data_IF_036623269223
#
_entry.id   IF_036623269223
#
_cell.length_a   1.000
_cell.length_b   1.000
_cell.length_c   1.000
_cell.angle_alpha   90.00
_cell.angle_beta   90.00
_cell.angle_gamma   90.00
#
_symmetry.space_group_name_H-M   'P 1'
#
loop_
_entity.id
_entity.type
_entity.pdbx_description
1 polymer ?
#
# COMPACT_ATOMS: atom_id res chain seq x y z
N UNK A 1 0.37 -13.00 14.00
CA UNK A 1 -0.91 -12.69 13.20
C UNK A 1 -1.13 -14.51 12.84
N UNK A 2 -2.23 -14.59 11.95
CA UNK A 2 -3.24 -16.00 12.07
C UNK A 2 -2.05 -16.71 10.56
N UNK A 3 -1.04 -15.91 10.18
CA UNK A 3 0.11 -16.32 9.16
C UNK A 3 1.15 -16.46 9.74
N UNK A 4 1.07 -16.47 10.82
CA UNK A 4 2.78 -16.54 11.62
C UNK A 4 3.78 -15.58 10.72
N UNK A 5 3.60 -14.43 10.03
CA UNK A 5 4.78 -13.92 9.56
C UNK A 5 4.49 -12.31 10.51
N UNK A 6 3.82 -12.17 11.03
CA UNK A 6 3.82 -10.94 12.04
C UNK A 6 3.40 -11.60 13.73
N UNK A 7 3.97 -10.49 14.68
CA UNK A 7 3.61 -11.17 15.81
C UNK A 7 1.79 -10.85 16.09
N UNK A 8 1.54 -9.62 15.50
CA UNK A 8 0.15 -9.12 15.54
C UNK A 8 -0.70 -8.47 13.94
N UNK A 9 -1.94 -8.88 13.43
CA UNK A 9 -2.25 -8.31 12.83
C UNK A 9 -2.98 -6.68 13.32
N UNK A 10 -2.33 -5.89 12.86
CA UNK A 10 -2.42 -4.14 13.45
C UNK A 10 -3.16 -3.29 12.45
N UNK A 11 -4.66 -3.50 12.40
CA UNK A 11 -4.88 -2.68 11.20
C UNK A 11 -5.03 -1.07 11.25
N UNK A 12 -4.84 -0.04 10.63
CA UNK A 12 -4.79 1.11 10.47
C UNK A 12 -6.08 1.69 10.01
N UNK A 13 -6.78 2.78 10.55
CA UNK A 13 -7.37 3.63 10.00
C UNK A 13 -7.28 4.54 8.98
N UNK A 14 -6.85 4.68 7.65
CA UNK A 14 -6.03 4.88 7.12
C UNK A 14 -6.73 6.52 6.52
N UNK A 15 -8.00 6.86 6.80
CA UNK A 15 -8.69 8.19 7.02
C UNK A 15 -8.28 9.16 8.13
N UNK A 16 -8.41 8.44 9.27
CA UNK A 16 -8.02 8.86 10.74
C UNK A 16 -6.55 9.42 10.92
N UNK A 17 -5.76 8.09 10.11
CA UNK A 17 -4.22 8.63 10.36
C UNK A 17 -3.59 9.77 9.21
N UNK A 18 -4.24 10.17 8.26
CA UNK A 18 -3.87 11.17 7.28
C UNK A 18 -4.44 12.69 8.22
N UNK A 19 -5.63 12.52 9.01
CA UNK A 19 -6.78 13.42 9.80
C UNK A 19 -5.69 13.91 10.81
N UNK A 20 -4.96 12.70 11.83
CA UNK A 20 -4.23 12.96 13.02
C UNK A 20 -3.13 13.86 12.24
N UNK A 21 -2.32 12.85 10.98
CA UNK A 21 -0.66 13.61 10.84
C UNK A 21 -0.71 14.81 10.05
N UNK A 22 -2.18 15.71 9.40
CA UNK A 22 -2.13 16.70 9.20
C UNK A 22 -2.06 17.73 10.16
N UNK A 23 -3.16 17.29 11.20
CA UNK A 23 -3.52 18.01 12.43
C UNK A 23 -2.21 18.11 13.55
N UNK A 24 -1.18 17.11 13.94
CA UNK A 24 0.11 17.52 14.33
C UNK A 24 1.14 18.70 13.18
N UNK A 25 1.00 18.57 11.87
CA UNK A 25 1.86 19.54 11.01
C UNK A 25 1.07 21.14 11.23
N UNK A 26 0.00 21.50 11.48
CA UNK A 26 -0.65 23.05 11.50
C UNK A 26 -0.96 23.16 12.78
N UNK A 27 -0.69 22.16 13.99
CA UNK A 27 -0.25 22.74 15.26
C UNK A 27 1.20 23.28 15.00
N UNK A 28 1.85 22.56 14.17
CA UNK A 28 3.03 23.26 14.60
C UNK A 28 3.92 24.09 13.18
N UNK A 29 2.58 24.78 12.94
CA UNK A 29 2.60 25.83 12.38
C UNK A 29 3.08 25.83 11.17
N UNK A 30 3.02 24.43 10.65
CA UNK A 30 3.13 24.33 8.82
C UNK A 30 2.35 24.62 8.18
N UNK A 31 2.23 25.08 7.20
CA UNK A 31 1.68 25.56 6.21
C UNK A 31 1.23 24.71 4.87
N UNK A 32 0.19 24.27 4.56
CA UNK A 32 0.20 22.68 4.05
C UNK A 32 -0.78 23.60 2.36
N UNK A 33 0.41 23.26 1.38
CA UNK A 33 -0.48 23.77 0.26
C UNK A 33 -1.38 22.53 -0.57
N UNK A 34 -2.53 22.56 -0.38
CA UNK A 34 -3.56 21.48 -1.40
C UNK A 34 -3.47 22.06 -2.88
N UNK A 35 -3.73 20.85 -3.38
CA UNK A 35 -4.01 20.98 -4.83
C UNK A 35 -3.07 21.56 -5.50
N UNK A 36 -1.71 21.13 -4.71
CA UNK A 36 -0.66 22.11 -5.66
C UNK A 36 0.50 20.29 -5.68
N UNK A 37 1.12 20.61 -7.15
CA UNK A 37 1.79 19.64 -8.01
C UNK A 37 2.91 19.88 -8.16
N UNK A 38 3.92 18.93 -7.82
CA UNK A 38 5.26 19.85 -8.27
C UNK A 38 5.58 19.11 -9.98
N UNK A 39 6.00 20.34 -10.35
CA UNK A 39 5.73 19.77 -12.13
C UNK A 39 7.21 20.09 -12.42
N UNK A 40 8.29 20.50 -11.90
CA UNK A 40 9.60 20.95 -12.38
C UNK A 40 10.32 21.23 -10.87
N UNK A 41 12.22 21.13 -11.46
CA UNK A 41 12.80 21.60 -10.05
C UNK A 41 13.84 22.87 -10.75
N UNK A 42 14.19 23.55 -10.63
CA UNK A 42 15.39 24.76 -11.17
C UNK A 42 16.37 24.57 -10.03
N UNK A 43 17.90 23.92 -10.81
CA UNK A 43 18.99 23.77 -10.51
C UNK A 43 19.96 24.63 -10.58
N UNK A 44 20.30 25.36 -9.44
CA UNK A 44 21.72 26.23 -9.84
C UNK A 44 22.66 25.50 -9.25
N UNK A 45 24.14 25.72 -9.97
CA UNK A 45 25.41 25.22 -8.85
C UNK A 45 25.03 23.70 -8.07
N UNK A 46 24.33 22.78 -8.65
CA UNK A 46 24.03 21.57 -7.96
C UNK A 46 23.08 21.85 -6.43
N UNK A 47 22.55 23.14 -6.36
CA UNK A 47 21.70 23.03 -5.14
C UNK A 47 20.31 23.46 -5.76
N UNK A 48 19.37 22.82 -5.53
CA UNK A 48 17.87 23.47 -5.55
C UNK A 48 17.24 24.91 -5.23
N UNK A 49 17.21 25.40 -6.16
CA UNK A 49 16.97 27.27 -6.77
C UNK A 49 15.70 27.13 -5.89
N UNK A 50 14.46 25.98 -6.55
CA UNK A 50 13.22 26.45 -6.14
C UNK A 50 12.45 25.24 -6.84
N UNK A 51 10.89 25.28 -6.54
CA UNK A 51 10.35 24.09 -7.28
C UNK A 51 9.16 24.75 -8.03
N UNK A 52 8.91 24.52 -9.56
CA UNK A 52 7.83 25.11 -10.03
C UNK A 52 6.49 24.07 -9.24
N UNK A 53 5.68 24.75 -9.70
CA UNK A 53 4.00 23.93 -8.65
C UNK A 53 2.91 24.33 -9.55
N UNK A 54 2.07 23.71 -10.04
CA UNK A 54 0.63 23.51 -10.61
C UNK A 54 -0.49 23.50 -9.60
N UNK A 55 -1.36 24.44 -9.52
CA UNK A 55 -2.41 24.81 -8.64
C UNK A 55 -3.68 24.77 -9.61
N UNK A 56 -4.66 24.70 -8.99
CA UNK A 56 -5.82 25.18 -10.17
C UNK A 56 -5.80 26.72 -10.66
N UNK A 57 -5.02 27.47 -9.63
CA UNK A 57 -5.19 29.18 -10.09
C UNK A 57 -4.15 29.21 -11.53
N UNK A 58 -3.21 28.45 -11.50
CA UNK A 58 -2.02 28.74 -12.58
C UNK A 58 -0.43 28.00 -11.78
N UNK A 59 0.43 28.65 -12.52
CA UNK A 59 1.83 27.84 -12.22
C UNK A 59 2.52 28.96 -11.25
N UNK A 60 3.25 28.49 -9.90
CA UNK A 60 3.61 29.14 -9.40
C UNK A 60 5.68 28.58 -9.25
N UNK A 61 6.14 29.49 -8.88
CA UNK A 61 7.71 28.96 -8.34
C UNK A 61 7.64 29.11 -7.03
N UNK A 62 8.31 28.25 -5.98
CA UNK A 62 8.59 28.57 -4.44
C UNK A 62 10.44 28.08 -4.42
N UNK A 63 10.61 28.91 -3.69
CA UNK A 63 11.75 29.11 -3.39
C UNK A 63 11.79 28.72 -1.79
N UNK A 64 12.79 28.38 -1.05
CA UNK A 64 12.96 27.56 0.33
C UNK A 64 14.48 27.05 0.35
N UNK A 65 14.97 27.55 1.50
CA UNK A 65 16.59 27.22 1.94
C UNK A 65 16.68 25.75 2.08
N UNK A 66 15.73 24.57 2.29
CA UNK A 66 15.93 23.35 2.43
C UNK A 66 14.74 22.46 1.46
N UNK A 67 15.04 21.91 1.05
CA UNK A 67 13.81 20.77 -0.06
C UNK A 67 13.67 19.47 0.80
N UNK A 68 12.76 18.79 1.30
CA UNK A 68 12.80 17.84 1.61
C UNK A 68 12.05 16.89 0.53
N UNK A 69 12.54 16.18 -0.29
CA UNK A 69 11.64 14.67 -0.87
C UNK A 69 10.63 14.11 -0.04
N UNK A 70 9.61 13.99 -0.18
CA UNK A 70 8.51 12.86 0.53
C UNK A 70 7.30 12.05 -0.29
N UNK A 71 8.04 12.71 -1.64
CA UNK A 71 7.08 12.25 -2.58
C UNK A 71 6.74 10.34 -2.83
N UNK A 72 7.86 9.81 -2.17
CA UNK A 72 7.40 8.33 -2.21
C UNK A 72 8.37 7.48 -3.11
N UNK A 73 8.31 8.27 -4.63
CA UNK A 73 9.03 7.68 -5.60
C UNK A 73 10.12 8.33 -5.90
N UNK A 74 10.34 9.74 -5.32
CA UNK A 74 11.66 10.59 -5.49
C UNK A 74 11.42 11.19 -6.68
N UNK A 75 10.45 12.07 -7.22
CA UNK A 75 10.22 12.46 -8.34
C UNK A 75 11.31 13.82 -8.23
N UNK A 76 11.22 14.18 -6.80
CA UNK A 76 11.55 15.74 -6.64
C UNK A 76 13.07 15.22 -6.89
N UNK A 77 13.93 14.66 -6.15
CA UNK A 77 15.21 13.94 -6.54
C UNK A 77 15.36 13.78 -8.25
N UNK A 78 15.10 12.99 -8.88
CA UNK A 78 14.66 12.82 -10.04
C UNK A 78 14.80 14.16 -11.11
N UNK A 79 14.04 15.15 -11.22
CA UNK A 79 13.64 16.28 -11.89
C UNK A 79 15.06 17.26 -11.10
N UNK A 80 15.68 17.11 -9.84
CA UNK A 80 16.66 17.92 -9.83
C UNK A 80 18.15 17.02 -10.15
N UNK A 81 17.74 15.96 -11.36
CA UNK A 81 18.96 15.33 -12.24
C UNK A 81 19.94 14.80 -11.11
N UNK A 82 19.36 13.64 -9.91
CA UNK A 82 19.90 12.85 -9.40
C UNK A 82 20.13 11.75 -10.32
N UNK A 83 21.45 11.09 -9.71
CA UNK A 83 20.82 9.33 -10.14
C UNK A 83 20.04 8.60 -9.39
N UNK A 84 19.17 8.20 -10.60
CA UNK A 84 17.91 6.73 -9.92
C UNK A 84 18.56 5.81 -10.32
N UNK A 85 17.79 4.80 -10.21
CA UNK A 85 18.24 3.17 -9.78
C UNK A 85 16.85 2.45 -10.37
N UNK A 86 16.12 1.98 -11.57
CA UNK A 86 15.90 0.96 -11.37
C UNK A 86 16.04 -0.25 -11.31
N UNK A 87 15.69 -0.52 -10.52
CA UNK A 87 15.21 -2.37 -10.00
C UNK A 87 17.12 -2.96 -9.75
N UNK A 88 17.33 -4.31 -10.22
CA UNK A 88 18.65 -4.67 -9.58
C UNK A 88 18.95 -4.52 -11.00
N UNK A 89 20.66 -4.41 -10.84
CA UNK A 89 21.29 -4.20 -11.81
C UNK A 89 21.19 -4.84 -12.62
N UNK A 90 21.33 -6.60 -12.87
CA UNK A 90 21.61 -7.97 -14.19
C UNK A 90 20.48 -7.68 -15.11
N UNK A 91 18.90 -7.34 -14.65
CA UNK A 91 17.70 -7.38 -15.55
C UNK A 91 17.10 -6.38 -15.36
N UNK A 92 16.88 -5.15 -14.28
CA UNK A 92 16.16 -4.02 -14.26
C UNK A 92 14.88 -3.97 -13.51
N UNK A 93 14.61 -5.45 -12.94
CA UNK A 93 13.74 -5.67 -12.20
C UNK A 93 13.30 -5.44 -11.23
N UNK A 94 12.03 -4.40 -10.86
CA UNK A 94 11.61 -3.85 -9.83
C UNK A 94 10.71 -5.31 -8.76
N UNK A 95 10.69 -4.86 -7.34
CA UNK A 95 9.75 -5.50 -6.94
C UNK A 95 8.24 -5.29 -7.13
N UNK A 96 7.75 -6.48 -7.33
CA UNK A 96 5.79 -6.82 -8.03
C UNK A 96 5.65 -5.32 -7.16
N UNK A 97 4.76 -4.37 -7.76
CA UNK A 97 4.24 -3.31 -6.96
C UNK A 97 2.39 -4.13 -6.46
N UNK A 98 1.84 -4.36 -5.73
CA UNK A 98 0.44 -3.87 -5.33
C UNK A 98 -0.30 -2.96 -5.27
N UNK A 99 -1.54 -3.31 -6.15
CA UNK A 99 -2.14 -2.22 -6.00
C UNK A 99 -3.52 -2.74 -5.25
N UNK A 100 -3.28 -2.39 -3.59
CA UNK A 100 -4.17 -2.34 -2.36
C UNK A 100 -5.06 -2.53 -2.52
N UNK A 101 -6.84 -2.67 -2.03
CA UNK A 101 -8.20 -2.04 -2.56
C UNK A 101 -8.43 -2.66 -0.94
N UNK A 102 -9.77 -2.26 -0.90
CA UNK A 102 -10.50 -2.39 0.20
C UNK A 102 -11.84 -2.69 -0.31
N UNK A 103 -11.89 -3.80 0.05
CA UNK A 103 -13.32 -4.66 0.09
C UNK A 103 -14.58 -4.40 1.40
N UNK A 104 -15.62 -4.34 1.46
CA UNK A 104 -16.36 -4.02 2.49
C UNK A 104 -17.35 -4.98 2.19
N UNK A 105 -18.60 -5.32 3.37
CA UNK A 105 -19.51 -6.60 3.48
C UNK A 105 -19.10 -7.74 3.11
N UNK A 106 -17.50 -7.85 3.69
CA UNK A 106 -17.33 -9.49 3.70
C UNK A 106 -18.02 -9.61 4.55
N UNK A 107 -18.67 -11.66 4.44
CA UNK A 107 -18.54 -12.60 5.47
C UNK A 107 -17.72 -12.69 6.48
N UNK A 108 -16.97 -12.22 7.46
CA UNK A 108 -15.82 -12.61 7.60
C UNK A 108 -16.39 -14.31 8.88
N UNK A 109 -17.67 -14.47 9.32
CA UNK A 109 -17.26 -15.49 10.00
C UNK A 109 -17.77 -16.71 8.74
N UNK A 110 -18.24 -16.76 8.28
CA UNK A 110 -18.54 -17.52 6.44
C UNK A 110 -17.02 -17.76 6.72
N UNK A 111 -16.33 -17.13 6.06
CA UNK A 111 -14.82 -17.06 5.47
C UNK A 111 -13.93 -17.91 6.71
N UNK A 112 -14.23 -17.37 7.95
CA UNK A 112 -13.34 -18.09 9.11
C UNK A 112 -13.91 -19.97 9.04
N UNK A 113 -15.00 -20.13 8.75
CA UNK A 113 -15.96 -21.12 8.99
C UNK A 113 -15.38 -22.33 7.85
N UNK A 114 -15.00 -21.66 6.64
CA UNK A 114 -14.41 -21.88 5.23
C UNK A 114 -13.29 -22.47 5.59
N UNK A 115 -12.64 -21.52 6.24
CA UNK A 115 -10.84 -21.95 6.50
C UNK A 115 -10.92 -23.10 7.76
N UNK A 116 -11.78 -23.11 8.43
CA UNK A 116 -11.29 -23.80 9.79
C UNK A 116 -11.96 -25.49 8.98
N UNK A 117 -12.85 -25.40 8.16
CA UNK A 117 -13.33 -27.00 7.30
C UNK A 117 -12.10 -27.50 6.43
N UNK A 118 -11.09 -26.38 5.98
CA UNK A 118 -10.42 -26.81 4.31
C UNK A 118 -9.05 -25.98 5.30
N UNK A 119 -8.31 -26.21 5.86
CA UNK A 119 -7.25 -25.45 6.69
C UNK A 119 -5.93 -26.27 5.45
N UNK A 120 -5.75 -27.16 4.88
CA UNK A 120 -5.25 -27.57 3.93
C UNK A 120 -4.80 -26.54 2.77
N UNK A 121 -5.86 -25.81 2.91
CA UNK A 121 -6.11 -24.40 1.07
C UNK A 121 -5.42 -23.50 1.73
N UNK A 122 -5.43 -23.26 2.91
CA UNK A 122 -4.06 -22.03 3.69
C UNK A 122 -3.38 -22.22 4.36
N UNK A 123 -2.57 -20.78 4.18
CA UNK A 123 -1.00 -20.75 5.38
C UNK A 123 -1.66 -20.30 6.40
N UNK A 124 -1.15 -21.21 7.32
CA UNK A 124 -1.85 -21.14 8.69
C UNK A 124 -0.47 -20.71 9.91
N UNK A 125 -0.30 -19.80 10.72
CA UNK A 125 0.52 -19.96 11.69
C UNK A 125 1.10 -21.16 12.26
N UNK A 126 1.66 -21.59 13.19
CA UNK A 126 2.06 -22.92 14.04
C UNK A 126 0.96 -22.38 14.90
N UNK A 127 1.46 -21.24 15.70
CA UNK A 127 0.50 -21.10 16.92
C UNK A 127 -0.92 -20.38 16.99
N UNK A 128 -1.59 -20.92 15.83
CA UNK A 128 -3.30 -20.58 15.58
C UNK A 128 -3.71 -22.25 15.48
N UNK A 129 -4.50 -22.28 16.53
CA UNK A 129 -5.27 -23.52 16.70
C UNK A 129 -6.64 -23.30 15.89
N UNK A 130 -7.23 -21.92 15.93
CA UNK A 130 -8.52 -21.67 15.53
C UNK A 130 -8.39 -20.29 14.87
N UNK A 131 -8.98 -19.98 13.80
CA UNK A 131 -9.40 -18.50 13.01
C UNK A 131 -10.24 -17.59 13.86
N UNK A 132 -11.17 -18.62 15.17
CA UNK A 132 -12.34 -18.31 16.03
C UNK A 132 -11.28 -17.27 16.85
N UNK A 133 -10.24 -17.87 17.75
CA UNK A 133 -9.75 -17.19 19.13
C UNK A 133 -8.74 -15.65 18.21
N UNK A 134 -8.96 -15.57 16.77
CA UNK A 134 -8.18 -14.47 16.23
C UNK A 134 -8.64 -13.06 16.44
N UNK A 135 -8.64 -12.38 17.27
CA UNK A 135 -9.52 -10.67 17.05
C UNK A 135 -9.49 -10.08 15.61
N UNK A 136 -8.54 -10.89 14.61
CA UNK A 136 -8.10 -9.76 13.32
C UNK A 136 -7.79 -11.16 12.98
N UNK A 137 -8.40 -11.32 11.56
CA UNK A 137 -7.47 -12.46 10.55
C UNK A 137 -6.93 -11.77 9.38
N UNK A 138 -5.67 -12.68 8.87
CA UNK A 138 -4.99 -12.17 7.64
C UNK A 138 -5.20 -13.90 7.03
N UNK A 139 -5.43 -13.79 5.80
CA UNK A 139 -5.61 -14.90 4.76
C UNK A 139 -4.69 -15.04 3.66
N UNK A 140 -4.61 -16.01 3.65
CA UNK A 140 -3.38 -16.66 2.52
C UNK A 140 -3.60 -18.04 2.12
N UNK A 141 -4.78 -18.38 0.82
CA UNK A 141 -4.57 -19.36 0.83
C UNK A 141 -6.43 -19.62 -0.29
N UNK A 142 -7.09 -20.09 -0.33
CA UNK A 142 -7.99 -20.69 -1.49
C UNK A 142 -7.19 -21.02 -3.09
N UNK A 143 -6.32 -22.25 -2.56
CA UNK A 143 -5.17 -22.63 -3.82
C UNK A 143 -6.05 -23.18 -4.88
N UNK A 144 -6.52 -24.04 -4.69
CA UNK A 144 -7.34 -24.42 -5.67
C UNK A 144 -8.61 -23.81 -6.18
N UNK A 145 -9.70 -22.62 -5.61
CA UNK A 145 -10.67 -22.15 -5.90
C UNK A 145 -9.44 -20.55 -6.73
N UNK A 146 -8.43 -20.60 -6.91
CA UNK A 146 -7.54 -19.62 -7.24
C UNK A 146 -6.96 -20.58 -8.64
N UNK A 147 -6.86 -21.66 -8.59
CA UNK A 147 -6.35 -22.47 -10.07
C UNK A 147 -7.50 -22.84 -11.08
N UNK A 148 -8.60 -22.81 -9.92
CA UNK A 148 -9.76 -22.93 -10.81
C UNK A 148 -10.51 -21.94 -12.17
N UNK A 149 -10.19 -21.05 -11.43
CA UNK A 149 -10.74 -19.42 -11.85
C UNK A 149 -9.56 -19.20 -12.78
N UNK A 150 -8.60 -19.23 -12.57
CA UNK A 150 -7.10 -18.77 -13.65
C UNK A 150 -8.01 -20.17 -14.96
N UNK A 151 -7.56 -21.26 -14.63
CA UNK A 151 -7.90 -22.51 -15.58
C UNK A 151 -9.36 -22.03 -16.39
N UNK A 152 -10.37 -21.49 -16.16
CA UNK A 152 -11.37 -21.14 -16.47
C UNK A 152 -11.52 -19.46 -17.48
N UNK A 153 -10.70 -18.83 -16.82
CA UNK A 153 -10.37 -18.05 -17.87
C UNK A 153 -10.96 -16.86 -16.41
N UNK A 154 -11.46 -17.00 -15.52
CA UNK A 154 -12.18 -15.66 -14.51
C UNK A 154 -11.07 -14.97 -13.72
N UNK A 155 -9.73 -15.40 -13.47
CA UNK A 155 -8.70 -15.08 -12.95
C UNK A 155 -7.45 -14.89 -14.05
N UNK A 156 -7.03 -13.72 -14.16
CA UNK A 156 -6.08 -13.14 -15.14
C UNK A 156 -5.05 -12.99 -14.22
N UNK A 157 -4.65 -12.46 -12.94
CA UNK A 157 -3.80 -11.85 -12.45
C UNK A 157 -2.83 -13.12 -11.89
N UNK A 158 -1.27 -13.27 -12.15
CA UNK A 158 -0.64 -13.68 -11.76
C UNK A 158 0.13 -13.98 -10.37
N UNK A 159 -1.10 -14.69 -9.93
CA UNK A 159 -1.11 -15.47 -8.22
C UNK A 159 -2.05 -16.41 -8.03
N UNK A 160 -1.39 -17.09 -7.60
CA UNK A 160 -2.04 -18.32 -6.97
C UNK A 160 -3.00 -18.70 -5.83
N UNK A 161 -2.69 -17.58 -5.10
CA UNK A 161 -3.66 -17.36 -4.18
C UNK A 161 -4.41 -16.32 -3.57
N UNK A 162 -5.25 -16.47 -2.83
CA UNK A 162 -6.20 -15.72 -2.08
C UNK A 162 -5.15 -14.45 -0.96
N UNK A 163 -5.17 -13.46 -1.09
CA UNK A 163 -4.78 -12.77 -0.26
C UNK A 163 -5.21 -11.37 0.67
N UNK A 164 -5.70 -11.27 2.05
CA UNK A 164 -6.23 -10.38 2.25
C UNK A 164 -6.48 -10.22 4.08
N UNK A 165 -6.35 -9.20 4.50
CA UNK A 165 -6.79 -8.84 6.00
C UNK A 165 -7.57 -7.97 6.68
N UNK A 166 -8.59 -8.70 7.63
CA UNK A 166 -9.11 -7.50 7.81
C UNK A 166 -8.84 -6.40 8.76
N UNK A 167 -9.52 -5.18 8.32
CA UNK A 167 -9.27 -4.21 8.68
C UNK A 167 -9.69 -3.90 10.30
N UNK A 168 -10.33 -2.25 10.38
CA UNK A 168 -10.48 -2.27 11.92
C UNK A 168 -12.16 -2.22 12.07
N UNK A 169 -12.55 -2.30 10.77
CA UNK A 169 -14.28 -2.26 10.76
C UNK A 169 -14.76 -3.87 10.43
N UNK A 170 -15.49 -4.62 11.26
CA UNK A 170 -15.53 -6.22 10.98
C UNK A 170 -16.16 -6.34 9.46
N UNK A 171 -15.69 -6.73 8.74
CA UNK A 171 -16.51 -7.32 7.26
C UNK A 171 -15.54 -6.84 6.36
N UNK A 172 -14.70 -5.55 6.70
CA UNK A 172 -14.11 -4.80 5.96
C UNK A 172 -12.59 -5.58 5.53
N UNK A 173 -12.19 -5.98 4.03
CA UNK A 173 -10.91 -6.39 4.38
C UNK A 173 -9.97 -5.73 3.23
N UNK A 174 -8.45 -5.33 3.96
CA UNK A 174 -7.58 -5.33 2.46
C UNK A 174 -7.41 -6.14 1.76
N UNK A 175 -7.52 -6.15 0.67
CA UNK A 175 -6.71 -7.19 -0.53
C UNK A 175 -5.36 -6.40 -1.06
N UNK A 176 -4.86 -7.75 -1.08
CA UNK A 176 -2.97 -7.52 -1.31
C UNK A 176 -3.20 -8.89 -2.87
N UNK A 177 -3.47 -8.89 -3.82
CA UNK A 177 -3.56 -9.82 -4.58
C UNK A 177 -3.11 -9.50 -6.07
N UNK A 178 -3.29 -7.99 -6.64
CA UNK A 178 -2.87 -7.51 -7.41
C UNK A 178 -1.25 -7.37 -7.79
N UNK A 179 -1.12 -8.11 -8.99
CA UNK A 179 0.85 -8.09 -9.52
C UNK A 179 0.85 -7.13 -11.00
N UNK A 180 1.01 -5.91 -10.56
CA UNK A 180 1.33 -4.60 -11.33
C UNK A 180 2.82 -5.10 -12.00
N UNK A 181 3.05 -5.96 -12.96
CA UNK A 181 4.33 -5.89 -13.74
C UNK A 181 4.45 -5.27 -14.67
#
# INVERSE_FOLDING_TARGET
>A
DTLGVASTVTPIETEIYKYVAQEYLLESGVEILYHTEALDVKVEEGNIKSVLTKTRSGIYEIEAKYYIDATGDGEIAYLSGNKMKIGREKDAKCQPMTMMFKVSNVDIEEVINYVEENKNEFVIGENIKSFKESKRIAISGFFSKVAEASKNGDFTINRDRGLFFELNRRGEVAVNMSRVI
#
